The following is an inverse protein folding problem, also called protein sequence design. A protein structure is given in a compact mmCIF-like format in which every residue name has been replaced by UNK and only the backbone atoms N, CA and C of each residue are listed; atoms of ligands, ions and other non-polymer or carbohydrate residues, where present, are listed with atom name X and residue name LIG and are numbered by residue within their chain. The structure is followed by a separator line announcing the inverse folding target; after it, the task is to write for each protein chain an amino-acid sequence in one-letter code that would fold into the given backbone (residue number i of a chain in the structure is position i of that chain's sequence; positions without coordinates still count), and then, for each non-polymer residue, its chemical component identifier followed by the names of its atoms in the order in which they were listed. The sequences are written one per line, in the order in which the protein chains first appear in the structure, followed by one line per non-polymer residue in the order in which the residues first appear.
data_IF_439293924203
#
_entry.id   IF_439293924203
#
_cell.length_a   1.000
_cell.length_b   1.000
_cell.length_c   1.000
_cell.angle_alpha   90.00
_cell.angle_beta   90.00
_cell.angle_gamma   90.00
#
_symmetry.space_group_name_H-M   'P 1'
#
loop_
_entity.id
_entity.type
_entity.pdbx_description
1 polymer ?
#
# COMPACT_ATOMS: atom_id res chain seq x y z
N UNK A 1 38.08 -70.21 1.82
CA UNK A 1 37.04 -69.62 2.50
C UNK A 1 36.83 -68.32 2.41
N UNK A 2 35.62 -68.03 2.26
CA UNK A 2 34.72 -67.12 1.61
C UNK A 2 34.93 -65.74 2.23
N UNK A 3 35.70 -64.37 1.59
CA UNK A 3 34.67 -63.00 2.38
C UNK A 3 33.93 -62.26 1.02
N UNK A 4 32.98 -62.16 1.32
CA UNK A 4 31.97 -61.39 0.32
C UNK A 4 32.31 -59.59 0.34
N UNK A 5 32.26 -59.08 -0.55
CA UNK A 5 32.29 -57.75 -0.40
C UNK A 5 31.19 -57.04 -0.71
N UNK A 6 31.14 -56.18 0.32
CA UNK A 6 30.32 -55.42 0.70
C UNK A 6 29.98 -54.35 -0.40
N UNK A 7 28.92 -53.87 -1.77
CA UNK A 7 28.98 -53.19 -2.27
C UNK A 7 28.37 -51.93 -1.95
N UNK A 8 28.66 -50.82 -1.23
CA UNK A 8 27.46 -49.51 -1.34
C UNK A 8 27.18 -49.30 -2.22
N UNK A 9 25.73 -48.86 -2.46
CA UNK A 9 25.31 -48.28 -3.17
C UNK A 9 25.19 -46.59 -2.82
N UNK A 10 25.67 -45.83 -3.39
CA UNK A 10 25.76 -44.37 -3.18
C UNK A 10 24.69 -44.12 -3.68
N UNK A 11 23.47 -43.96 -2.91
CA UNK A 11 22.35 -43.14 -3.16
C UNK A 11 22.84 -41.76 -3.41
N UNK A 12 22.71 -41.35 -4.63
CA UNK A 12 22.74 -39.84 -5.21
C UNK A 12 21.34 -39.34 -4.95
N UNK A 13 21.77 -38.92 -3.80
CA UNK A 13 20.27 -37.44 -3.20
C UNK A 13 20.30 -36.92 -4.51
N UNK A 14 19.91 -36.71 -5.30
CA UNK A 14 18.69 -35.95 -6.67
C UNK A 14 17.97 -34.84 -5.77
N UNK A 15 18.46 -34.45 -5.26
CA UNK A 15 18.02 -33.09 -5.00
C UNK A 15 17.67 -32.08 -5.63
N UNK A 16 16.22 -31.31 -6.26
CA UNK A 16 16.33 -30.62 -7.54
C UNK A 16 16.78 -28.92 -7.09
N UNK A 17 17.10 -28.86 -5.50
CA UNK A 17 17.76 -27.48 -4.73
C UNK A 17 19.46 -28.06 -5.02
N UNK A 18 20.12 -28.51 -5.35
CA UNK A 18 21.62 -28.79 -5.61
C UNK A 18 21.55 -28.40 -7.17
N UNK A 19 20.72 -28.75 -8.27
CA UNK A 19 20.85 -28.52 -9.28
C UNK A 19 21.24 -26.97 -9.72
N UNK A 20 20.13 -26.10 -8.96
CA UNK A 20 20.04 -24.68 -8.79
C UNK A 20 21.28 -24.12 -8.32
N UNK A 21 21.96 -24.53 -7.54
CA UNK A 21 23.04 -23.94 -6.91
C UNK A 21 24.50 -23.92 -8.00
N UNK A 22 24.39 -24.90 -8.66
CA UNK A 22 25.59 -25.01 -9.65
C UNK A 22 25.25 -24.44 -10.82
N UNK A 23 23.85 -24.06 -11.09
CA UNK A 23 23.49 -23.12 -12.28
C UNK A 23 23.89 -21.78 -11.62
N UNK A 24 23.59 -21.06 -10.56
CA UNK A 24 23.27 -20.10 -10.13
C UNK A 24 25.04 -19.57 -10.42
N UNK A 25 26.08 -20.24 -9.46
CA UNK A 25 27.51 -20.31 -9.51
C UNK A 25 27.92 -19.68 -10.87
N UNK A 26 27.20 -20.55 -11.62
CA UNK A 26 27.99 -20.10 -13.68
C UNK A 26 27.52 -19.00 -14.11
N UNK A 27 26.35 -18.47 -13.33
CA UNK A 27 25.53 -17.42 -14.13
C UNK A 27 26.00 -15.65 -13.42
N UNK A 28 26.95 -15.98 -12.33
CA UNK A 28 27.21 -14.70 -11.43
C UNK A 28 26.53 -14.68 -10.79
N UNK A 29 25.95 -15.65 -9.68
CA UNK A 29 24.98 -15.47 -8.47
C UNK A 29 23.58 -14.93 -8.74
N UNK A 30 23.14 -15.29 -10.03
CA UNK A 30 21.93 -14.55 -10.19
C UNK A 30 20.67 -16.34 -10.64
N UNK A 31 19.90 -16.73 -10.12
CA UNK A 31 19.04 -17.45 -9.97
C UNK A 31 18.51 -17.87 -11.02
N UNK A 32 18.19 -19.07 -12.04
CA UNK A 32 17.19 -19.29 -13.76
C UNK A 32 16.02 -18.78 -13.25
N UNK A 33 15.89 -18.54 -12.47
CA UNK A 33 13.98 -17.87 -11.72
C UNK A 33 14.50 -16.13 -12.05
N UNK A 34 15.22 -16.18 -11.51
CA UNK A 34 15.82 -14.52 -11.38
C UNK A 34 16.15 -13.60 -12.72
N UNK A 35 16.73 -14.65 -13.55
CA UNK A 35 17.63 -14.57 -14.89
C UNK A 35 16.04 -14.22 -15.96
N UNK A 36 15.09 -15.28 -15.47
CA UNK A 36 13.50 -15.84 -16.58
C UNK A 36 13.20 -14.28 -16.00
N UNK A 37 12.74 -13.84 -14.45
CA UNK A 37 12.01 -12.57 -14.55
C UNK A 37 12.52 -11.67 -15.19
N UNK A 38 13.73 -10.98 -14.95
CA UNK A 38 14.44 -10.30 -15.87
C UNK A 38 14.61 -9.99 -17.14
N UNK A 39 14.28 -11.00 -17.60
CA UNK A 39 14.22 -11.37 -19.18
C UNK A 39 13.04 -10.77 -19.47
N UNK A 40 11.74 -11.23 -18.66
CA UNK A 40 10.35 -10.82 -19.00
C UNK A 40 9.84 -9.71 -18.50
N UNK A 41 10.48 -9.21 -17.19
CA UNK A 41 10.42 -7.72 -16.93
C UNK A 41 11.15 -6.83 -18.33
N UNK A 42 12.20 -6.71 -18.90
CA UNK A 42 12.73 -6.12 -19.72
C UNK A 42 11.64 -6.24 -21.06
N UNK A 43 11.45 -7.29 -21.52
CA UNK A 43 10.31 -7.58 -22.40
C UNK A 43 8.89 -7.00 -22.36
N UNK A 44 8.42 -6.81 -21.16
CA UNK A 44 7.15 -5.97 -21.18
C UNK A 44 7.50 -4.58 -20.94
N UNK A 45 8.50 -4.37 -20.51
CA UNK A 45 8.88 -3.04 -20.35
C UNK A 45 9.06 -2.23 -21.52
N UNK A 46 9.53 -2.98 -22.49
CA UNK A 46 9.83 -2.65 -23.84
C UNK A 46 8.45 -2.64 -24.73
N UNK A 47 7.70 -3.48 -24.43
CA UNK A 47 5.68 -3.38 -24.69
C UNK A 47 4.54 -2.91 -24.28
N UNK A 48 5.42 -1.88 -23.56
CA UNK A 48 4.14 -1.34 -22.03
C UNK A 48 3.15 -0.45 -22.71
N UNK A 49 3.76 0.59 -24.16
CA UNK A 49 2.11 1.02 -25.14
C UNK A 49 1.54 -0.14 -25.41
N UNK A 50 1.85 -1.58 -25.14
CA UNK A 50 0.78 -2.45 -25.95
C UNK A 50 0.07 -3.02 -25.25
N UNK A 51 -0.09 -2.63 -24.06
CA UNK A 51 -0.58 -3.54 -22.38
C UNK A 51 -1.49 -2.55 -21.71
N UNK A 52 -0.86 -1.12 -21.79
CA UNK A 52 -1.06 -0.20 -20.79
C UNK A 52 -1.98 1.05 -21.38
N UNK A 53 -2.78 1.42 -20.62
CA UNK A 53 -3.43 2.66 -21.09
C UNK A 53 -3.39 4.13 -19.99
N UNK A 54 -3.00 4.99 -20.22
CA UNK A 54 -2.29 5.83 -19.35
C UNK A 54 -3.77 6.97 -19.35
N UNK A 55 -4.09 7.20 -17.82
CA UNK A 55 -4.86 7.96 -18.06
C UNK A 55 -4.78 8.96 -16.50
N UNK A 56 -5.44 10.00 -16.65
CA UNK A 56 -4.74 10.79 -15.83
C UNK A 56 -6.04 11.42 -14.88
N UNK A 57 -5.45 11.79 -13.57
CA UNK A 57 -6.26 11.71 -12.49
C UNK A 57 -5.83 13.35 -11.90
N UNK A 58 -7.11 13.81 -11.52
CA UNK A 58 -6.74 15.12 -10.27
C UNK A 58 -7.17 14.61 -9.17
N UNK A 59 -6.14 15.00 -8.50
CA UNK A 59 -6.32 14.28 -6.87
C UNK A 59 -6.43 15.67 -5.98
N UNK A 60 -7.08 16.15 -5.31
CA UNK A 60 -7.00 17.10 -4.05
C UNK A 60 -6.35 16.30 -2.96
N UNK A 61 -5.68 16.80 -2.43
CA UNK A 61 -4.73 16.04 -0.99
C UNK A 61 -4.64 17.55 -0.30
N UNK A 62 -5.17 17.16 0.97
CA UNK A 62 -5.58 18.25 2.19
C UNK A 62 -4.81 17.77 3.48
N UNK A 63 -4.73 18.71 4.77
CA UNK A 63 -4.17 17.60 5.49
C UNK A 63 -4.69 18.90 6.64
N UNK A 64 -5.03 18.68 8.19
CA UNK A 64 -5.34 19.46 9.02
C UNK A 64 -5.36 19.28 10.55
N UNK A 65 -4.63 19.66 11.20
CA UNK A 65 -4.56 19.19 12.71
C UNK A 65 -5.63 20.07 12.98
N UNK A 66 -6.60 19.11 13.95
CA UNK A 66 -7.51 20.10 14.66
C UNK A 66 -7.90 20.28 16.28
N UNK A 67 -6.54 19.68 16.41
CA UNK A 67 -6.45 19.81 18.17
C UNK A 67 -7.39 19.38 19.28
N UNK A 68 -8.03 17.76 18.87
CA UNK A 68 -8.97 17.68 19.37
C UNK A 68 -10.21 17.68 19.05
N UNK A 69 -10.76 19.08 17.96
CA UNK A 69 -11.73 19.95 17.94
C UNK A 69 -12.52 19.22 17.11
N UNK A 70 -14.50 19.41 18.02
CA UNK A 70 -14.99 18.86 16.54
C UNK A 70 -15.47 20.07 15.64
N UNK A 71 -15.64 20.03 14.44
CA UNK A 71 -15.92 20.52 13.50
C UNK A 71 -17.09 22.33 13.77
N UNK A 72 -16.94 23.17 13.19
CA UNK A 72 -17.63 24.29 14.12
C UNK A 72 -18.42 24.62 12.60
N UNK A 73 -18.58 24.12 11.62
CA UNK A 73 -19.14 24.06 10.29
C UNK A 73 -18.88 23.66 9.16
N UNK A 74 -19.31 24.20 8.15
CA UNK A 74 -18.72 23.51 6.62
C UNK A 74 -17.79 24.10 6.73
N UNK A 75 -16.37 22.71 5.78
CA UNK A 75 -15.03 23.12 5.28
C UNK A 75 -14.91 23.14 3.88
N UNK A 76 -16.30 23.43 3.23
CA UNK A 76 -16.52 23.28 1.85
C UNK A 76 -14.94 24.22 1.39
N UNK A 77 -15.04 25.79 1.90
CA UNK A 77 -14.04 26.66 1.11
C UNK A 77 -12.45 26.12 0.87
N UNK A 78 -12.12 25.72 2.24
CA UNK A 78 -11.20 24.17 2.00
C UNK A 78 -11.07 23.32 1.27
N UNK A 79 -12.08 22.69 1.07
CA UNK A 79 -12.22 21.27 0.20
C UNK A 79 -12.87 21.63 -1.14
N UNK A 80 -13.09 22.97 -1.43
CA UNK A 80 -13.96 22.87 -2.91
C UNK A 80 -13.12 24.46 -3.72
N UNK A 81 -11.87 24.52 -3.53
CA UNK A 81 -10.98 25.74 -4.02
C UNK A 81 -10.83 24.78 -5.35
N UNK A 82 -10.67 24.02 -6.00
CA UNK A 82 -10.44 24.07 -7.59
C UNK A 82 -12.47 24.60 -8.55
N UNK A 83 -11.71 24.76 -9.34
CA UNK A 83 -13.58 25.15 -10.75
C UNK A 83 -13.97 24.18 -10.75
N UNK A 84 -13.11 23.04 -11.38
CA UNK A 84 -13.62 21.60 -11.34
C UNK A 84 -13.31 20.73 -10.30
N UNK A 85 -13.87 20.15 -10.04
CA UNK A 85 -14.53 18.59 -9.40
C UNK A 85 -12.49 17.80 -9.64
N UNK A 86 -12.04 17.66 -9.02
CA UNK A 86 -10.76 16.35 -8.54
C UNK A 86 -11.53 15.14 -8.96
N UNK A 87 -10.93 13.91 -9.58
CA UNK A 87 -10.66 12.63 -9.62
C UNK A 87 -10.84 11.88 -7.91
N UNK A 88 -10.29 12.32 -7.23
CA UNK A 88 -9.76 11.93 -6.14
C UNK A 88 -9.60 13.10 -5.00
N UNK A 89 -10.53 12.72 -3.48
CA UNK A 89 -9.76 13.69 -2.34
C UNK A 89 -8.63 12.41 -1.45
N UNK A 90 -8.02 13.53 -1.11
CA UNK A 90 -7.27 12.65 -0.01
C UNK A 90 -6.65 13.47 0.79
N UNK A 91 -7.91 12.94 2.41
CA UNK A 91 -7.78 14.19 3.25
C UNK A 91 -7.66 13.74 4.34
N UNK A 92 -6.81 14.26 4.98
CA UNK A 92 -5.45 13.78 6.44
C UNK A 92 -6.14 15.02 7.27
N UNK A 93 -6.40 14.26 8.78
CA UNK A 93 -6.35 14.60 9.82
C UNK A 93 -5.82 14.42 11.07
N UNK A 94 -5.16 15.21 12.05
CA UNK A 94 -4.38 14.88 12.84
C UNK A 94 -4.84 15.49 13.98
N UNK A 95 -4.58 14.86 15.30
CA UNK A 95 -4.92 15.02 16.11
C UNK A 95 -6.91 15.38 16.48
N UNK A 96 -7.14 14.39 15.53
CA UNK A 96 -8.76 14.54 16.12
C UNK A 96 -9.60 14.11 16.91
N UNK A 97 -9.24 12.67 17.94
CA UNK A 97 -9.52 12.86 18.84
C UNK A 97 -8.44 12.69 20.49
N UNK A 98 -8.46 13.89 20.96
CA UNK A 98 -7.42 13.51 22.12
C UNK A 98 -7.70 13.35 23.79
N UNK A 99 -8.96 12.14 23.83
CA UNK A 99 -9.34 11.92 24.69
C UNK A 99 -9.06 10.46 24.98
N UNK A 100 -9.16 10.06 26.60
CA UNK A 100 -8.40 9.22 26.59
C UNK A 100 -9.25 7.63 26.19
N UNK A 101 -10.63 8.34 25.88
CA UNK A 101 -11.32 6.93 25.58
C UNK A 101 -11.01 6.91 23.96
N UNK A 102 -10.73 7.52 23.50
CA UNK A 102 -10.32 7.83 21.98
C UNK A 102 -8.92 6.54 21.56
N UNK A 103 -8.02 6.12 23.07
CA UNK A 103 -6.93 5.57 23.14
C UNK A 103 -7.77 3.92 23.47
N UNK A 104 -9.16 3.64 23.75
CA UNK A 104 -9.62 2.51 24.23
C UNK A 104 -10.28 1.64 23.30
N UNK A 105 -11.15 2.26 22.40
CA UNK A 105 -12.43 2.35 21.50
C UNK A 105 -11.70 2.47 20.28
N UNK A 106 -12.25 1.62 19.21
CA UNK A 106 -11.96 1.87 17.84
C UNK A 106 -12.74 2.82 17.09
N UNK A 107 -13.62 3.25 17.66
CA UNK A 107 -14.65 4.59 16.79
C UNK A 107 -14.59 5.69 18.04
N UNK A 108 -14.61 6.75 16.94
CA UNK A 108 -14.93 7.85 18.02
C UNK A 108 -15.65 8.67 17.19
N UNK A 109 -16.52 9.68 18.17
CA UNK A 109 -17.65 10.01 17.57
C UNK A 109 -17.42 11.75 16.83
N UNK A 110 -15.88 11.77 17.52
CA UNK A 110 -15.44 13.17 16.50
C UNK A 110 -15.21 12.76 15.09
N UNK A 111 -14.75 11.43 15.36
CA UNK A 111 -14.02 10.58 13.38
C UNK A 111 -15.77 10.85 12.76
N UNK A 112 -16.75 10.59 12.91
CA UNK A 112 -17.76 10.50 13.02
C UNK A 112 -18.89 12.21 12.29
N UNK A 113 -18.32 12.95 13.09
CA UNK A 113 -18.86 14.21 12.91
C UNK A 113 -17.58 14.90 12.08
N UNK A 114 -16.44 14.71 11.84
CA UNK A 114 -15.84 14.78 10.50
C UNK A 114 -15.87 14.40 9.22
N UNK A 115 -15.97 13.35 9.60
CA UNK A 115 -16.65 12.28 8.53
C UNK A 115 -17.94 13.12 7.57
N UNK A 116 -18.78 13.23 8.09
CA UNK A 116 -19.97 14.41 8.06
C UNK A 116 -19.69 15.25 7.45
N UNK A 117 -19.17 16.44 8.05
CA UNK A 117 -18.77 17.48 7.69
C UNK A 117 -17.73 17.58 6.47
N UNK A 118 -16.97 16.30 6.34
CA UNK A 118 -16.50 16.22 5.11
C UNK A 118 -17.09 16.21 3.75
N UNK A 119 -17.67 14.95 3.90
CA UNK A 119 -18.94 14.67 2.93
C UNK A 119 -19.93 15.65 2.44
N UNK A 120 -20.38 16.33 3.40
CA UNK A 120 -21.17 17.84 2.88
C UNK A 120 -20.52 18.53 2.38
N UNK A 121 -19.03 18.84 2.37
CA UNK A 121 -18.33 19.87 1.94
C UNK A 121 -17.38 20.18 0.74
N UNK A 122 -17.85 18.78 0.16
CA UNK A 122 -16.66 17.71 -1.33
C UNK A 122 -17.42 18.88 -1.87
N UNK A 123 -16.74 18.89 -3.46
CA UNK A 123 -17.14 19.29 -4.36
C UNK A 123 -18.47 19.56 -5.04
N UNK A 124 -19.46 20.48 -5.17
CA UNK A 124 -20.89 20.25 -5.38
C UNK A 124 -20.92 19.47 -6.98
N UNK A 125 -19.75 19.94 -7.63
CA UNK A 125 -20.14 19.23 -9.28
C UNK A 125 -20.69 17.65 -9.61
N UNK A 126 -19.56 17.01 -8.54
CA UNK A 126 -19.44 15.84 -8.37
C UNK A 126 -19.68 14.88 -7.53
N UNK A 127 -20.15 13.76 -7.45
CA UNK A 127 -20.82 12.72 -6.63
C UNK A 127 -19.29 12.32 -6.62
N UNK A 128 -19.19 11.75 -5.01
CA UNK A 128 -17.76 10.75 -4.31
C UNK A 128 -18.56 9.96 -3.57
N UNK A 129 -17.82 8.69 -3.82
CA UNK A 129 -17.83 7.55 -2.74
C UNK A 129 -16.54 7.39 -1.83
N UNK A 130 -16.76 7.16 -1.13
CA UNK A 130 -15.78 6.98 0.26
C UNK A 130 -15.48 5.47 0.36
N UNK A 131 -14.31 5.58 -0.30
CA UNK A 131 -13.35 4.22 -1.13
C UNK A 131 -12.85 3.30 0.32
N UNK A 132 -11.95 4.13 1.14
CA UNK A 132 -11.59 3.95 2.40
C UNK A 132 -11.08 5.43 3.21
N UNK A 133 -11.34 5.08 4.64
CA UNK A 133 -10.70 5.23 5.79
C UNK A 133 -10.13 4.62 6.46
N UNK A 134 -8.79 5.41 6.89
CA UNK A 134 -7.73 4.36 7.99
C UNK A 134 -7.46 5.55 8.69
N UNK A 135 -7.72 4.77 9.89
CA UNK A 135 -7.50 5.90 11.32
C UNK A 135 -5.82 5.05 11.64
N UNK A 136 -5.55 6.52 11.56
CA UNK A 136 -3.79 6.19 12.28
C UNK A 136 -3.62 7.04 13.41
N UNK A 137 -4.07 6.27 14.87
CA UNK A 137 -3.72 6.99 16.35
C UNK A 137 -2.60 6.58 16.19
N UNK A 138 -1.64 7.92 16.49
CA UNK A 138 0.01 8.13 17.01
C UNK A 138 -0.27 8.23 18.49
N UNK A 139 0.27 7.20 19.52
CA UNK A 139 0.45 7.58 20.68
C UNK A 139 1.97 8.43 20.73
N UNK A 140 1.71 9.58 21.09
CA UNK A 140 2.55 10.24 21.48
C UNK A 140 3.68 9.73 22.61
N UNK A 141 4.47 9.30 22.01
CA UNK A 141 5.97 9.31 23.16
C UNK A 141 6.11 10.94 23.86
N UNK A 142 5.86 10.98 25.23
CA UNK A 142 6.30 12.05 25.66
C UNK A 142 7.36 11.83 26.32
N UNK A 143 8.86 12.33 25.73
CA UNK A 143 9.84 12.99 26.21
C UNK A 143 9.84 13.28 27.51
#
# INVERSE_FOLDING_TARGET
MNSIGGGSTDHINDNPDSAINRQDIAMGGMTPIAARESVVRYQMSTKEEQFTEIQHFTVYCATWNVNGQSPKGSVREWLSKCDEPPDLYAIGFQELDLSKEAFLFTESVKEDEWKAVVDASLHPKAKYVRYVVLTLRLTGLKM
#
